data_IF_738380564219
#
_entry.id   IF_738380564219
#
_cell.length_a   1.000
_cell.length_b   1.000
_cell.length_c   1.000
_cell.angle_alpha   90.00
_cell.angle_beta   90.00
_cell.angle_gamma   90.00
#
_symmetry.space_group_name_H-M   'P 1'
#
loop_
_entity.id
_entity.type
_entity.pdbx_description
1 polymer ?
#
# COMPACT_ATOMS: atom_id res chain seq x y z
N UNK A 1 -11.12 -2.48 15.26
CA UNK A 1 -9.88 -3.56 14.85
C UNK A 1 -9.03 -3.40 13.51
N UNK A 2 -8.01 -4.36 13.73
CA UNK A 2 -7.06 -4.27 12.86
C UNK A 2 -7.91 -4.40 11.57
N UNK A 3 -6.81 -3.31 10.18
CA UNK A 3 -7.43 -3.93 9.16
C UNK A 3 -6.83 -5.29 8.75
N UNK A 4 -7.08 -5.97 7.67
CA UNK A 4 -6.83 -6.68 6.86
C UNK A 4 -5.20 -6.35 6.59
N UNK A 5 -4.15 -7.72 6.59
CA UNK A 5 -2.91 -6.90 6.35
C UNK A 5 -2.46 -8.56 5.31
N UNK A 6 -1.36 -7.92 4.60
CA UNK A 6 -0.44 -8.98 4.15
C UNK A 6 0.74 -8.53 4.50
N UNK A 7 2.16 -9.62 4.64
CA UNK A 7 3.38 -9.41 4.83
C UNK A 7 4.19 -8.95 3.72
N UNK A 8 5.47 -8.11 3.71
CA UNK A 8 6.26 -7.95 2.79
C UNK A 8 6.44 -9.12 1.61
N UNK A 9 6.59 -10.06 2.77
CA UNK A 9 7.04 -11.79 2.33
C UNK A 9 5.90 -11.65 0.94
N UNK A 10 4.60 -11.79 1.36
CA UNK A 10 3.43 -11.81 0.36
C UNK A 10 3.91 -11.17 -0.81
N UNK A 11 3.61 -9.65 -0.58
CA UNK A 11 4.00 -8.67 -1.60
C UNK A 11 5.50 -9.10 -2.12
N UNK A 12 6.19 -9.40 -2.25
CA UNK A 12 7.34 -10.19 -3.10
C UNK A 12 6.65 -11.34 -3.48
N UNK A 13 6.03 -12.47 -2.97
CA UNK A 13 5.39 -13.37 -3.51
C UNK A 13 4.82 -13.00 -4.86
N UNK A 14 3.87 -12.60 -4.54
CA UNK A 14 3.02 -11.50 -5.54
C UNK A 14 3.31 -11.52 -6.92
N UNK A 15 4.66 -10.16 -6.46
CA UNK A 15 4.90 -9.52 -7.47
C UNK A 15 5.60 -10.70 -8.33
N UNK A 16 6.78 -11.86 -7.96
CA UNK A 16 7.25 -12.61 -8.06
C UNK A 16 6.79 -14.34 -9.17
N UNK A 17 5.02 -13.49 -9.03
CA UNK A 17 3.88 -14.49 -9.65
C UNK A 17 3.65 -13.83 -10.60
N UNK A 18 4.00 -12.65 -10.78
CA UNK A 18 2.87 -11.83 -11.62
C UNK A 18 1.88 -11.39 -11.68
N UNK A 19 1.10 -11.54 -10.28
CA UNK A 19 -0.24 -11.67 -9.91
C UNK A 19 -0.64 -10.24 -10.43
N UNK A 20 -2.13 -10.10 -10.55
CA UNK A 20 -2.67 -9.26 -10.65
C UNK A 20 -2.99 -8.04 -9.56
N UNK A 21 -2.80 -6.78 -9.54
CA UNK A 21 -3.49 -6.53 -8.28
C UNK A 21 -2.45 -4.77 -8.56
N UNK A 22 -3.44 -4.18 -8.00
CA UNK A 22 -3.11 -2.83 -7.69
C UNK A 22 -2.33 -2.27 -6.55
N UNK A 23 -1.11 -1.42 -6.47
CA UNK A 23 -0.29 -0.72 -5.14
C UNK A 23 -0.37 0.62 -5.05
N UNK A 24 -0.91 0.84 -3.81
CA UNK A 24 -1.11 1.73 -3.49
C UNK A 24 -0.60 2.84 -2.60
N UNK A 25 0.41 4.10 -3.10
CA UNK A 25 1.11 4.89 -1.77
C UNK A 25 0.21 6.00 -0.69
N UNK A 26 0.20 5.85 0.23
CA UNK A 26 -0.71 6.67 0.57
C UNK A 26 -0.17 7.72 1.00
N UNK A 27 1.31 7.74 0.83
CA UNK A 27 2.12 8.78 1.66
C UNK A 27 2.14 9.78 1.67
N UNK A 28 2.75 10.86 1.79
CA UNK A 28 2.84 12.52 0.78
C UNK A 28 3.99 12.23 0.07
N UNK A 29 3.46 13.96 -0.69
CA UNK A 29 4.89 14.12 -1.60
C UNK A 29 6.19 14.06 -1.25
N UNK A 30 6.71 14.63 -0.19
CA UNK A 30 7.90 14.68 0.34
C UNK A 30 8.96 13.42 0.54
N UNK A 31 7.89 12.74 0.94
CA UNK A 31 8.26 10.73 1.61
C UNK A 31 8.36 9.95 0.04
N UNK A 32 7.74 10.44 -0.91
CA UNK A 32 8.15 9.90 -2.16
C UNK A 32 9.79 10.03 -2.97
N UNK A 33 10.23 11.29 -2.52
CA UNK A 33 11.40 11.29 -2.98
C UNK A 33 12.33 10.85 -2.21
N UNK A 34 12.11 10.39 -0.97
CA UNK A 34 13.14 9.35 0.15
C UNK A 34 13.44 8.01 -0.22
N UNK A 35 12.10 7.54 -0.84
CA UNK A 35 11.98 5.96 -1.16
C UNK A 35 10.70 5.58 -1.88
N UNK A 36 10.66 4.43 -2.74
CA UNK A 36 9.22 3.80 -3.67
C UNK A 36 9.40 3.11 -3.99
N UNK A 37 7.86 2.29 -4.28
CA UNK A 37 7.88 0.92 -4.52
C UNK A 37 7.62 1.02 -5.81
N UNK A 38 7.90 -0.10 -7.39
CA UNK A 38 7.74 0.39 -8.41
C UNK A 38 6.15 0.64 -8.12
N UNK A 39 5.95 0.90 -9.50
CA UNK A 39 4.50 0.72 -10.21
C UNK A 39 3.18 1.32 -8.76
N UNK A 40 3.54 1.82 -8.27
CA UNK A 40 2.72 2.37 -7.12
C UNK A 40 1.93 3.47 -7.63
N UNK A 41 0.45 3.59 -7.48
CA UNK A 41 -0.26 4.62 -7.64
C UNK A 41 0.18 5.64 -6.44
N UNK A 42 -0.09 6.82 -6.45
CA UNK A 42 0.34 7.98 -5.67
C UNK A 42 -1.15 8.49 -5.21
N UNK A 43 -1.57 7.78 -3.98
CA UNK A 43 -2.69 9.07 -3.67
C UNK A 43 -2.30 8.74 -1.84
N UNK A 44 -2.19 10.35 -1.61
CA UNK A 44 -1.98 11.14 -0.84
C UNK A 44 -3.31 10.79 0.74
N UNK A 45 -3.41 10.30 1.51
CA UNK A 45 -4.24 9.84 2.44
C UNK A 45 -5.82 10.87 2.55
N UNK A 46 -4.96 12.02 2.62
CA UNK A 46 -6.22 13.23 2.59
C UNK A 46 -6.77 13.28 1.40
N UNK A 47 -6.21 12.95 0.35
CA UNK A 47 -6.90 12.75 -0.87
C UNK A 47 -7.85 11.85 -1.29
N UNK A 48 -7.67 10.69 -0.79
CA UNK A 48 -7.83 9.21 -0.97
C UNK A 48 -9.68 9.44 -1.38
N UNK A 49 -10.39 10.04 -0.54
CA UNK A 49 -11.72 10.60 -0.56
C UNK A 49 -12.41 10.59 -2.01
N UNK A 50 -11.58 11.89 -2.68
CA UNK A 50 -11.87 12.15 -3.38
C UNK A 50 -10.99 11.83 -4.65
N UNK A 51 -10.72 10.95 -4.61
CA UNK A 51 -9.84 9.84 -5.71
C UNK A 51 -10.13 8.17 -5.95
N UNK A 52 -11.05 8.16 -4.88
CA UNK A 52 -11.53 6.52 -5.09
C UNK A 52 -11.62 6.31 -5.85
N UNK A 53 -12.42 6.98 -6.61
CA UNK A 53 -13.11 6.33 -8.17
C UNK A 53 -11.55 5.78 -9.34
N UNK A 54 -10.49 6.19 -8.84
CA UNK A 54 -9.32 6.06 -9.76
C UNK A 54 -8.89 4.07 -9.27
N UNK A 55 -9.47 3.81 -8.35
CA UNK A 55 -9.03 2.39 -7.90
C UNK A 55 -9.83 1.14 -8.16
N UNK A 56 -9.96 0.03 -8.90
CA UNK A 56 -10.60 -1.32 -9.13
C UNK A 56 -11.07 -1.82 -7.75
N UNK A 57 -12.49 -1.74 -8.22
CA UNK A 57 -13.14 -2.24 -7.23
C UNK A 57 -13.49 -3.99 -6.86
N UNK A 58 -12.95 -4.46 -8.37
CA UNK A 58 -13.06 -5.82 -8.49
C UNK A 58 -11.68 -6.52 -8.42
N UNK A 59 -10.30 -5.69 -8.29
CA UNK A 59 -9.23 -6.21 -8.08
C UNK A 59 -8.79 -5.71 -6.41
N UNK A 60 -7.52 -7.17 -6.16
CA UNK A 60 -7.02 -7.11 -5.49
C UNK A 60 -6.23 -5.43 -5.10
N UNK A 61 -6.24 -4.96 -4.13
CA UNK A 61 -5.83 -3.39 -3.70
C UNK A 61 -4.88 -3.75 -2.42
N UNK A 62 -3.62 -2.85 -2.57
CA UNK A 62 -2.44 -3.58 -1.13
C UNK A 62 -1.77 -1.77 -1.19
N UNK A 63 -2.14 -1.55 -0.17
CA UNK A 63 -2.07 -0.10 0.34
C UNK A 63 -0.83 0.22 1.71
N UNK A 64 0.06 0.60 0.86
CA UNK A 64 1.43 1.11 1.71
C UNK A 64 1.26 2.38 2.44
N UNK A 65 1.96 2.44 3.18
CA UNK A 65 2.67 3.97 3.97
C UNK A 65 4.32 3.81 4.57
N UNK A 66 4.49 4.74 5.07
CA UNK A 66 5.60 4.29 6.12
C UNK A 66 6.12 3.16 7.10
N UNK A 67 4.77 3.02 7.94
CA UNK A 67 5.08 2.07 9.04
C UNK A 67 3.34 1.17 8.69
N UNK A 68 2.50 1.35 8.43
CA UNK A 68 1.18 0.89 8.33
C UNK A 68 0.18 1.24 9.19
N UNK A 69 0.30 2.47 9.59
CA UNK A 69 -0.71 3.14 10.33
C UNK A 69 -2.12 3.45 9.42
N UNK A 70 -0.76 4.88 8.70
CA UNK A 70 -2.12 5.30 7.77
C UNK A 70 -2.75 4.79 6.67
N UNK A 71 -1.67 3.33 6.11
CA UNK A 71 -2.43 2.53 5.26
C UNK A 71 -3.58 1.67 5.72
N UNK A 72 -3.50 1.45 7.39
CA UNK A 72 -4.56 0.55 7.60
C UNK A 72 -5.34 1.52 8.25
N UNK A 73 -5.50 2.59 8.22
CA UNK A 73 -7.35 3.78 8.24
C UNK A 73 -7.42 3.86 6.36
N UNK A 74 -6.58 3.81 5.42
CA UNK A 74 -7.50 3.89 4.12
C UNK A 74 -8.11 2.53 4.24
N UNK A 75 -7.28 1.33 3.93
CA UNK A 75 -7.41 0.15 3.97
C UNK A 75 -9.19 0.28 4.29
N UNK A 76 -9.45 0.38 5.71
CA UNK A 76 -10.47 0.46 6.72
C UNK A 76 -11.42 1.05 5.71
N UNK A 77 -11.28 2.26 5.34
CA UNK A 77 -12.15 3.45 4.70
C UNK A 77 -12.44 2.73 3.29
N UNK A 78 -11.56 2.39 2.39
CA UNK A 78 -11.84 1.72 1.14
C UNK A 78 -12.80 0.19 1.42
N UNK A 79 -12.59 -0.47 2.23
CA UNK A 79 -13.73 -1.47 2.65
C UNK A 79 -14.98 -1.35 2.67
N UNK A 80 -15.27 -0.15 3.45
CA UNK A 80 -16.65 0.59 3.90
C UNK A 80 -17.11 1.01 2.60
N UNK A 81 -16.48 1.07 1.87
CA UNK A 81 -16.88 1.85 0.33
C UNK A 81 -17.04 0.79 -0.53
N UNK A 82 -16.71 -0.63 -0.23
CA UNK A 82 -16.93 -1.55 -1.38
C UNK A 82 -15.91 -2.13 -2.16
N UNK A 83 -14.39 -2.13 -1.57
CA UNK A 83 -13.25 -2.30 -2.02
C UNK A 83 -12.63 -3.45 -1.14
N UNK A 84 -13.63 -4.71 -1.31
CA UNK A 84 -13.72 -5.92 -0.13
C UNK A 84 -11.83 -6.30 -0.17
N UNK A 85 -11.73 -6.20 -1.76
CA UNK A 85 -9.92 -7.08 -1.53
C UNK A 85 -9.03 -6.06 -1.24
N UNK A 86 -9.15 -5.39 -0.83
CA UNK A 86 -8.29 -4.76 -0.01
C UNK A 86 -7.28 -4.82 1.36
N UNK A 87 -6.18 -4.82 1.55
CA UNK A 87 -4.92 -4.88 2.40
C UNK A 87 -4.38 -4.48 2.76
N UNK A 88 -4.09 -4.34 3.93
CA UNK A 88 -2.36 -3.16 3.96
C UNK A 88 -1.18 -3.91 4.14
N UNK A 89 -0.14 -3.11 3.89
CA UNK A 89 0.97 -3.77 3.82
C UNK A 89 1.55 -3.47 5.15
N UNK A 90 1.32 -4.74 5.89
CA UNK A 90 2.17 -4.85 7.49
C UNK A 90 3.59 -4.12 7.28
N UNK A 91 4.08 -3.36 8.14
CA UNK A 91 5.05 -2.70 8.29
C UNK A 91 5.81 -1.88 7.80
N UNK A 92 4.53 -1.25 6.15
CA UNK A 92 5.20 -0.63 5.27
C UNK A 92 5.96 -0.33 4.38
N UNK A 93 6.73 0.51 4.09
CA UNK A 93 7.93 0.53 3.39
C UNK A 93 9.09 0.44 4.08
N UNK A 94 9.65 0.50 5.32
CA UNK A 94 10.38 0.39 6.03
C UNK A 94 10.33 -0.80 6.17
N UNK A 95 9.67 -1.59 6.40
CA UNK A 95 9.75 -3.36 6.57
C UNK A 95 9.84 -3.40 5.34
N UNK A 96 9.88 -3.36 3.85
CA UNK A 96 10.12 -3.69 2.91
C UNK A 96 11.34 -3.47 2.27
N UNK A 97 11.95 -2.29 2.88
CA UNK A 97 13.75 -1.97 3.07
C UNK A 97 14.48 -2.89 3.60
N UNK A 98 13.49 -3.01 5.46
CA UNK A 98 14.42 -3.56 5.81
C UNK A 98 14.59 -5.13 5.88
N UNK A 99 13.93 -6.04 5.14
CA UNK A 99 13.81 -7.56 4.81
C UNK A 99 13.72 -7.95 3.57
N UNK A 100 13.29 -6.85 2.45
CA UNK A 100 13.25 -7.08 1.26
C UNK A 100 14.41 -6.61 0.62
N UNK A 101 14.72 -5.45 0.07
CA UNK A 101 15.42 -4.37 -0.10
C UNK A 101 16.31 -3.43 0.55
N UNK A 102 17.01 -3.98 1.07
CA UNK A 102 17.89 -3.31 2.05
C UNK A 102 18.84 -2.23 1.59
N UNK A 103 18.55 -2.10 0.38
CA UNK A 103 19.65 -0.87 -0.39
C UNK A 103 18.79 0.07 -0.66
N UNK A 104 17.10 0.31 -0.01
CA UNK A 104 16.22 1.30 -0.27
C UNK A 104 16.14 2.05 1.35
N UNK A 105 16.31 3.12 0.72
CA UNK A 105 16.08 3.93 2.04
C UNK A 105 15.16 4.06 3.61
N UNK A 106 15.54 3.89 4.73
CA UNK A 106 14.04 3.67 5.13
C UNK A 106 14.36 5.25 6.52
N UNK A 107 13.71 5.70 6.80
CA UNK A 107 12.90 7.35 7.41
C UNK A 107 12.03 7.16 8.83
#
# INVERSE_FOLDING_TARGET
>A
MAAPAITVEDLKAKRGRGEAFTLVDVREPHEWAISDLPDSIKIPLGTLPNRIAELPRDAEVVVYCRTGGRSANAVQFLRQKGYSKTFNLDGGINRWAEQIDPTMARY
#
